data_IF_932153479719
#
_entry.id   IF_932153479719
#
_cell.length_a   1.000
_cell.length_b   1.000
_cell.length_c   1.000
_cell.angle_alpha   90.00
_cell.angle_beta   90.00
_cell.angle_gamma   90.00
#
_symmetry.space_group_name_H-M   'P 1'
#
loop_
_entity.id
_entity.type
_entity.pdbx_description
1 polymer ?
#
# COMPACT_ATOMS: atom_id res chain seq x y z
N UNK A 1 19.41 33.23 -9.67
CA UNK A 1 17.93 33.15 -9.00
C UNK A 1 17.62 31.60 -10.53
N UNK A 2 17.47 30.66 -10.08
CA UNK A 2 16.77 29.94 -10.66
C UNK A 2 16.32 28.35 -10.78
N UNK A 3 16.83 27.69 -9.26
CA UNK A 3 17.12 26.44 -9.50
C UNK A 3 15.85 25.92 -7.68
N UNK A 4 15.80 26.76 -7.49
CA UNK A 4 14.99 26.61 -5.83
C UNK A 4 13.26 26.41 -6.33
N UNK A 5 12.94 26.74 -7.40
CA UNK A 5 10.99 26.83 -7.20
C UNK A 5 10.90 25.83 -8.71
N UNK A 6 11.44 24.67 -8.24
CA UNK A 6 10.91 23.41 -9.11
C UNK A 6 10.78 22.64 -8.06
N UNK A 7 11.49 22.30 -6.78
CA UNK A 7 11.40 21.03 -6.07
C UNK A 7 10.58 21.77 -4.41
N UNK A 8 9.61 21.99 -4.58
CA UNK A 8 8.53 22.19 -3.02
C UNK A 8 8.75 20.97 -2.36
N UNK A 9 9.57 21.41 -1.17
CA UNK A 9 9.73 20.20 -0.32
C UNK A 9 8.82 19.93 0.46
N UNK A 10 7.91 19.05 -0.29
CA UNK A 10 6.84 18.60 0.73
C UNK A 10 7.13 17.50 1.62
N UNK A 11 6.84 18.00 2.81
CA UNK A 11 6.98 17.61 3.94
C UNK A 11 6.60 15.86 4.46
N UNK A 12 7.12 15.39 4.91
CA UNK A 12 6.87 13.99 5.16
C UNK A 12 5.18 13.71 5.87
N UNK A 13 4.74 14.45 6.87
CA UNK A 13 3.64 14.25 7.29
C UNK A 13 2.32 14.93 6.10
N UNK A 14 2.78 15.66 5.21
CA UNK A 14 2.21 16.10 4.31
C UNK A 14 1.86 14.81 3.33
N UNK A 15 2.86 13.88 2.91
CA UNK A 15 2.95 12.60 1.66
C UNK A 15 2.18 11.64 2.71
N UNK A 16 2.19 11.64 4.24
CA UNK A 16 1.50 10.37 4.79
C UNK A 16 -0.29 10.76 4.43
N UNK A 17 -0.51 11.96 4.66
CA UNK A 17 -1.69 12.57 4.72
C UNK A 17 -2.64 12.50 3.45
N UNK A 18 -1.86 12.40 2.67
CA UNK A 18 -2.12 11.97 1.14
C UNK A 18 -2.04 10.71 0.59
N UNK A 19 -1.57 9.92 1.53
CA UNK A 19 -1.40 8.54 1.03
C UNK A 19 -2.97 8.39 1.75
N UNK A 20 -2.81 8.38 3.27
CA UNK A 20 -4.21 8.68 3.97
C UNK A 20 -5.71 8.29 3.18
N UNK A 21 -5.77 9.51 2.77
CA UNK A 21 -6.72 10.33 1.87
C UNK A 21 -6.86 9.08 0.52
N UNK A 22 -5.79 9.06 -0.37
CA UNK A 22 -6.18 8.10 -1.59
C UNK A 22 -6.54 6.75 -1.16
N UNK A 23 -6.02 6.09 -0.29
CA UNK A 23 -6.05 5.02 0.92
C UNK A 23 -8.09 5.16 0.96
N UNK A 24 -8.58 6.17 1.61
CA UNK A 24 -9.79 6.65 1.90
C UNK A 24 -10.68 6.86 0.75
N UNK A 25 -10.36 6.69 -0.39
CA UNK A 25 -11.17 7.52 -0.99
C UNK A 25 -11.24 6.13 -2.43
N UNK A 26 -10.31 5.01 -2.15
CA UNK A 26 -10.31 4.33 -3.09
C UNK A 26 -10.90 2.80 -2.14
N UNK A 27 -11.11 2.92 -0.78
CA UNK A 27 -12.22 2.28 0.16
C UNK A 27 -13.53 2.47 -0.01
N UNK A 28 -13.64 3.86 -0.08
CA UNK A 28 -15.38 4.56 -0.19
C UNK A 28 -15.76 4.15 -1.82
N UNK A 29 -14.85 3.76 -2.57
CA UNK A 29 -15.26 3.18 -4.30
C UNK A 29 -15.34 1.80 -4.10
N UNK A 30 -15.62 1.21 -3.38
CA UNK A 30 -15.28 -0.31 -3.16
C UNK A 30 -14.34 -0.92 -3.80
N UNK A 31 -12.75 -0.61 -3.79
CA UNK A 31 -11.27 -0.74 -4.38
C UNK A 31 -10.93 -1.79 -2.88
N UNK A 32 -11.14 -2.96 -3.50
CA UNK A 32 -10.29 -3.75 -2.07
C UNK A 32 -8.23 -3.40 -2.82
N UNK A 33 -7.57 -3.30 -1.42
CA UNK A 33 -6.44 -3.36 -1.48
C UNK A 33 -5.60 -3.71 -0.94
N UNK A 34 -4.68 -3.93 -1.45
CA UNK A 34 -3.63 -5.34 -1.17
C UNK A 34 -2.60 -4.44 -0.85
N UNK A 35 -1.83 -4.31 0.64
CA UNK A 35 -0.40 -3.50 0.28
C UNK A 35 0.64 -4.40 0.59
N UNK A 36 1.70 -4.20 0.31
CA UNK A 36 3.10 -4.85 0.08
C UNK A 36 3.85 -4.08 1.14
N UNK A 37 4.50 -3.90 2.58
CA UNK A 37 5.62 -3.21 2.37
C UNK A 37 6.58 -3.97 3.00
N UNK A 38 7.83 -3.70 1.78
CA UNK A 38 9.26 -4.23 1.49
C UNK A 38 9.82 -3.42 2.40
N UNK A 39 11.00 -3.99 3.13
CA UNK A 39 12.01 -3.62 3.91
C UNK A 39 11.37 -2.13 4.41
N UNK A 40 10.49 -2.31 4.83
CA UNK A 40 10.02 -1.13 5.91
C UNK A 40 10.16 -1.50 7.03
N UNK A 41 10.64 0.11 7.92
CA UNK A 41 10.10 0.29 8.98
C UNK A 41 8.31 0.50 9.38
N UNK A 42 8.85 -0.08 11.15
CA UNK A 42 7.47 -0.40 12.03
C UNK A 42 6.75 0.71 11.42
N UNK A 43 6.94 2.07 11.66
CA UNK A 43 5.92 3.22 11.28
C UNK A 43 5.41 2.94 10.15
N UNK A 44 6.39 2.79 9.01
CA UNK A 44 5.82 2.88 7.45
C UNK A 44 4.65 1.51 7.42
N UNK A 45 5.07 0.07 8.09
CA UNK A 45 4.59 -0.84 7.94
C UNK A 45 2.96 -0.21 8.41
N UNK A 46 2.95 -0.03 9.34
CA UNK A 46 2.12 0.25 10.36
C UNK A 46 0.60 1.14 9.16
N UNK A 47 0.89 2.23 8.40
CA UNK A 47 0.71 3.26 7.54
C UNK A 47 -0.20 2.38 6.22
N UNK A 48 1.12 1.31 6.15
CA UNK A 48 0.47 0.80 4.52
C UNK A 48 -0.84 -0.45 5.34
N UNK A 49 -0.67 -1.48 6.66
CA UNK A 49 -1.55 -1.63 6.88
C UNK A 49 -2.84 -1.27 7.24
N UNK A 50 -2.83 0.02 7.98
CA UNK A 50 -4.25 0.71 7.82
C UNK A 50 -4.46 1.52 6.45
N UNK A 51 -3.56 1.26 5.45
CA UNK A 51 -4.38 1.65 3.72
C UNK A 51 -5.11 0.36 3.39
N UNK A 52 -4.57 -0.97 4.18
CA UNK A 52 -5.01 -2.57 3.66
C UNK A 52 -6.80 -2.46 3.69
N UNK A 53 -7.27 -3.05 2.75
CA UNK A 53 -9.04 -3.06 2.82
C UNK A 53 -9.28 -4.28 4.36
N UNK A 54 -8.29 -5.21 4.27
CA UNK A 54 -8.01 -6.10 5.99
C UNK A 54 -6.73 -6.10 6.55
N UNK A 55 -6.80 -6.87 7.30
CA UNK A 55 -5.24 -6.76 7.94
C UNK A 55 -4.93 -8.09 6.73
N UNK A 56 -5.97 -9.00 6.66
CA UNK A 56 -5.57 -9.79 5.65
C UNK A 56 -4.64 -9.48 4.39
N UNK A 57 -4.93 -8.19 3.61
CA UNK A 57 -4.76 -7.70 2.71
C UNK A 57 -3.26 -6.97 2.57
N UNK A 58 -2.72 -6.59 3.92
CA UNK A 58 -1.10 -6.58 4.27
C UNK A 58 -0.44 -7.23 4.30
N UNK A 59 0.79 -7.24 3.47
CA UNK A 59 1.67 -8.43 3.36
C UNK A 59 3.18 -7.26 4.14
N UNK A 60 3.77 -7.82 4.57
CA UNK A 60 5.67 -7.81 5.40
C UNK A 60 6.43 -8.29 4.95
N UNK A 61 6.83 -8.31 3.91
CA UNK A 61 8.07 -8.57 3.15
C UNK A 61 9.46 -8.62 3.17
N UNK A 62 10.32 -8.98 3.62
CA UNK A 62 11.89 -8.64 3.89
C UNK A 62 12.70 -9.67 2.59
N UNK A 63 13.47 -9.02 2.79
CA UNK A 63 14.18 -9.84 1.23
C UNK A 63 14.02 -10.98 0.12
N UNK A 64 13.85 -11.73 0.06
CA UNK A 64 13.43 -12.51 -1.25
C UNK A 64 12.06 -13.28 -1.24
N UNK A 65 11.48 -12.54 -0.43
CA UNK A 65 9.86 -13.35 -0.37
C UNK A 65 8.66 -12.30 -1.05
N UNK A 66 9.29 -11.49 -1.63
CA UNK A 66 8.21 -10.48 -2.55
C UNK A 66 7.43 -11.26 -3.79
N UNK A 67 8.21 -12.10 -4.11
CA UNK A 67 7.53 -13.09 -5.17
C UNK A 67 6.57 -13.76 -4.27
N UNK A 68 6.48 -14.25 -3.37
CA UNK A 68 5.51 -15.47 -2.50
C UNK A 68 4.44 -14.12 -1.99
N UNK A 69 4.62 -12.91 -1.85
CA UNK A 69 3.61 -12.22 -1.32
C UNK A 69 2.71 -11.84 -2.40
N UNK A 70 3.32 -11.78 -3.79
CA UNK A 70 2.86 -11.45 -4.97
C UNK A 70 1.58 -12.81 -5.87
N UNK A 71 2.64 -13.98 -5.40
CA UNK A 71 1.62 -15.07 -5.43
C UNK A 71 0.50 -15.35 -4.41
N UNK A 72 0.77 -15.41 -3.56
CA UNK A 72 -0.20 -14.89 -2.34
C UNK A 72 -1.54 -14.23 -2.81
N UNK A 73 -1.54 -12.96 -3.21
CA UNK A 73 -2.63 -12.00 -3.58
C UNK A 73 -2.96 -13.18 -4.66
N UNK A 74 -2.20 -12.63 -5.98
CA UNK A 74 -2.47 -13.53 -7.11
C UNK A 74 -3.91 -14.94 -7.17
N UNK A 75 -3.18 -15.43 -5.58
CA UNK A 75 -4.26 -17.11 -5.54
C UNK A 75 -5.47 -16.55 -4.80
N UNK A 76 -5.76 -14.61 -3.93
CA UNK A 76 -6.49 -14.52 -3.70
C UNK A 76 -7.55 -14.05 -4.78
N UNK A 77 -7.26 -13.35 -5.27
CA UNK A 77 -7.82 -12.78 -6.51
C UNK A 77 -8.47 -14.35 -7.25
N UNK A 78 -7.81 -15.42 -7.58
CA UNK A 78 -8.27 -16.31 -8.49
C UNK A 78 -9.34 -17.15 -7.41
N UNK A 79 -9.40 -16.96 -6.06
CA UNK A 79 -10.37 -17.58 -5.34
C UNK A 79 -11.50 -16.84 -5.57
N UNK A 80 -11.71 -16.00 -5.51
CA UNK A 80 -13.07 -15.03 -5.68
C UNK A 80 -13.50 -15.08 -7.28
N UNK A 81 -12.82 -15.47 -8.13
CA UNK A 81 -13.35 -15.74 -9.33
C UNK A 81 -13.55 -17.69 -9.50
N UNK A 82 -14.54 -18.26 -8.76
CA UNK A 82 -15.20 -19.17 -8.96
C UNK A 82 -15.86 -18.97 -9.92
N UNK A 83 -15.71 -19.65 -10.94
CA UNK A 83 -16.63 -20.12 -12.14
C UNK A 83 -17.20 -21.23 -11.81
N UNK A 84 -18.37 -21.23 -11.46
CA UNK A 84 -19.41 -22.43 -11.52
C UNK A 84 -20.10 -23.34 -12.61
#
# INVERSE_FOLDING_TARGET
SGWNDHFSRIAWDEKDNRMANICTAAKNNDVTMYTIGFEVEDDNAAKLMSCASTDAHFYRVEGVEISEAFAAIASQINNLRLIK
#
